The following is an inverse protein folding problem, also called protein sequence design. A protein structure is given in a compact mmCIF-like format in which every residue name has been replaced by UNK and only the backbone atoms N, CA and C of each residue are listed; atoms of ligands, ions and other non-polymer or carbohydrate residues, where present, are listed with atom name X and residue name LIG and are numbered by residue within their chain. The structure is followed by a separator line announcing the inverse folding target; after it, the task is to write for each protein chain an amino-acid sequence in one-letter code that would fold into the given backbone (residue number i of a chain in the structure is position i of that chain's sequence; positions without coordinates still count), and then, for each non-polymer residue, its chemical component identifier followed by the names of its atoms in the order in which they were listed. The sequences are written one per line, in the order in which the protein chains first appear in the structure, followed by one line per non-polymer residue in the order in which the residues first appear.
data_IF_304733318946
#
_entry.id   IF_304733318946
#
_cell.length_a   1.000
_cell.length_b   1.000
_cell.length_c   1.000
_cell.angle_alpha   90.00
_cell.angle_beta   90.00
_cell.angle_gamma   90.00
#
_symmetry.space_group_name_H-M   'P 1'
#
loop_
_entity.id
_entity.type
_entity.pdbx_description
1 polymer ?
#
# COMPACT_ATOMS: atom_id res chain seq x y z
N UNK A 1 -9.92 3.92 18.35
CA UNK A 1 -10.31 2.85 17.71
C UNK A 1 -9.91 1.59 18.93
N UNK A 2 -8.58 1.84 19.92
CA UNK A 2 -8.20 1.52 21.23
C UNK A 2 -9.22 2.30 22.27
N UNK A 3 -10.31 1.15 22.93
CA UNK A 3 -10.77 2.02 24.05
C UNK A 3 -10.56 1.23 24.95
N UNK A 4 -8.99 1.20 25.32
CA UNK A 4 -8.33 0.36 26.86
C UNK A 4 -8.48 -1.10 27.26
N UNK A 5 -9.48 -1.43 26.34
CA UNK A 5 -9.97 -2.98 26.91
C UNK A 5 -9.16 -4.61 26.24
N UNK A 6 -9.12 -5.25 26.55
CA UNK A 6 -8.36 -6.61 25.89
C UNK A 6 -9.44 -7.22 25.32
N UNK A 7 -10.74 -6.87 25.38
CA UNK A 7 -11.96 -7.13 24.25
C UNK A 7 -12.33 -6.13 22.96
N UNK A 8 -11.32 -5.03 22.95
CA UNK A 8 -11.56 -4.34 21.48
C UNK A 8 -10.95 -5.20 20.23
N UNK A 9 -12.04 -5.12 19.24
CA UNK A 9 -11.64 -5.94 18.37
C UNK A 9 -10.48 -5.44 17.51
N UNK A 10 -9.69 -4.68 17.38
CA UNK A 10 -8.25 -3.73 17.42
C UNK A 10 -7.60 -5.10 18.07
N UNK A 11 -7.46 -5.10 18.75
CA UNK A 11 -6.87 -6.21 19.90
C UNK A 11 -6.74 -7.59 19.40
N UNK A 12 -7.96 -7.92 19.18
CA UNK A 12 -8.18 -9.36 18.82
C UNK A 12 -7.58 -9.71 17.61
N UNK A 13 -7.61 -8.55 16.99
CA UNK A 13 -7.10 -8.98 15.23
C UNK A 13 -5.58 -8.57 15.23
N UNK A 14 -4.77 -8.07 16.17
CA UNK A 14 -3.37 -7.73 16.45
C UNK A 14 -2.64 -8.73 17.11
N UNK A 15 -3.44 -9.60 17.82
CA UNK A 15 -2.92 -10.72 18.80
C UNK A 15 -3.42 -11.91 17.70
N UNK A 16 -4.71 -12.14 17.09
CA UNK A 16 -4.42 -12.88 16.08
C UNK A 16 -3.07 -12.96 14.70
N UNK A 17 -3.37 -11.61 14.12
CA UNK A 17 -1.68 -11.85 13.51
C UNK A 17 -0.14 -11.53 13.91
N UNK A 18 -0.32 -11.16 15.34
CA UNK A 18 1.18 -11.82 15.87
C UNK A 18 1.32 -13.28 16.01
N UNK A 19 0.15 -13.40 16.79
CA UNK A 19 -0.09 -15.03 17.08
C UNK A 19 0.19 -16.17 15.70
N UNK A 20 -0.60 -15.78 14.49
CA UNK A 20 -0.75 -16.94 13.48
C UNK A 20 0.32 -16.36 12.49
N UNK A 21 1.37 -15.10 12.08
CA UNK A 21 1.90 -15.37 11.36
C UNK A 21 3.23 -14.81 11.63
N UNK A 22 3.92 -15.11 10.77
CA UNK A 22 5.57 -14.86 11.62
C UNK A 22 6.17 -13.64 11.28
N UNK A 23 5.62 -12.14 12.02
CA UNK A 23 6.35 -11.33 10.71
C UNK A 23 7.69 -11.12 11.83
N UNK A 24 8.30 -10.22 11.17
CA UNK A 24 9.70 -10.14 11.78
C UNK A 24 9.46 -9.25 13.17
N UNK A 25 10.62 -9.25 14.07
CA UNK A 25 10.77 -8.84 14.99
C UNK A 25 12.25 -7.81 14.77
N UNK A 26 11.88 -6.72 14.90
CA UNK A 26 13.07 -5.21 14.79
C UNK A 26 14.25 -5.51 15.45
N UNK A 27 15.42 -5.32 15.10
CA UNK A 27 16.82 -5.92 15.33
C UNK A 27 17.80 -6.62 14.55
N UNK A 28 18.83 -6.54 14.59
CA UNK A 28 19.52 -7.22 13.31
C UNK A 28 19.19 -7.03 12.05
N UNK A 29 18.80 -8.03 11.41
CA UNK A 29 18.52 -7.90 9.92
C UNK A 29 17.17 -7.18 9.47
N UNK A 30 16.02 -6.91 10.71
CA UNK A 30 14.62 -5.81 10.19
C UNK A 30 15.55 -4.70 11.42
N UNK A 31 14.63 -3.69 10.61
CA UNK A 31 13.80 -2.49 10.88
C UNK A 31 12.67 -2.77 11.24
N UNK A 32 12.03 -1.67 12.17
CA UNK A 32 10.50 -1.46 12.52
C UNK A 32 9.88 -0.68 13.26
N UNK A 33 8.54 -1.14 13.93
CA UNK A 33 8.31 -0.98 14.90
C UNK A 33 9.19 -1.47 15.98
N UNK A 34 9.08 -0.86 17.25
CA UNK A 34 9.37 -1.24 18.63
C UNK A 34 8.85 -0.31 19.28
N UNK A 35 7.19 0.02 19.11
CA UNK A 35 6.59 0.65 19.86
C UNK A 35 5.82 -1.09 20.66
N UNK A 36 5.27 -0.97 22.01
CA UNK A 36 4.48 -2.39 22.56
C UNK A 36 2.80 -1.32 22.48
N UNK A 37 2.04 -2.05 22.57
CA UNK A 37 0.66 -1.40 22.61
C UNK A 37 -0.24 -2.27 23.23
N UNK A 38 -1.04 -1.47 24.65
CA UNK A 38 -1.66 -2.38 25.65
C UNK A 38 -1.92 -3.64 25.18
N UNK A 39 -2.60 -4.90 25.59
CA UNK A 39 -2.98 -6.26 25.40
C UNK A 39 -2.35 -7.01 24.18
N UNK A 40 -1.81 -6.14 23.07
CA UNK A 40 -0.77 -6.87 21.86
C UNK A 40 0.59 -7.13 21.99
N UNK A 41 1.06 -6.62 22.54
CA UNK A 41 2.56 -6.24 22.27
C UNK A 41 3.19 -5.53 21.28
N UNK A 42 4.59 -6.10 20.63
CA UNK A 42 4.48 -5.51 19.50
C UNK A 42 4.11 -5.90 18.29
N UNK A 43 3.16 -4.56 17.87
CA UNK A 43 2.39 -4.96 16.48
C UNK A 43 2.95 -5.56 15.68
N UNK A 44 4.46 -5.35 15.19
CA UNK A 44 5.15 -5.70 13.98
C UNK A 44 4.44 -5.45 12.57
N UNK A 45 4.11 -4.41 12.76
CA UNK A 45 2.97 -3.70 11.63
C UNK A 45 3.78 -3.65 10.48
N UNK A 46 4.99 -2.64 10.95
CA UNK A 46 5.87 -1.45 10.00
C UNK A 46 7.38 -2.48 9.98
N UNK A 47 7.88 -2.51 8.85
CA UNK A 47 9.42 -3.21 9.14
C UNK A 47 10.47 -3.09 7.50
N UNK A 48 11.36 -3.09 7.33
CA UNK A 48 12.30 -3.12 6.19
C UNK A 48 13.41 -4.22 6.33
N UNK A 49 14.17 -4.35 4.96
CA UNK A 49 14.99 -5.34 5.38
C UNK A 49 16.02 -5.15 3.68
N UNK A 50 17.14 -5.33 4.00
CA UNK A 50 17.53 -5.23 2.33
C UNK A 50 18.39 -6.94 2.30
N UNK A 51 18.10 -7.08 1.06
CA UNK A 51 18.82 -8.23 0.41
C UNK A 51 19.57 -8.12 -0.96
N UNK A 52 20.63 -7.88 -0.69
CA UNK A 52 21.74 -7.78 -2.20
C UNK A 52 21.44 -6.41 -2.25
N UNK A 53 21.20 -5.87 -3.03
CA UNK A 53 20.92 -4.49 -3.76
C UNK A 53 19.73 -3.63 -4.17
N UNK A 54 18.88 -4.54 -2.99
CA UNK A 54 17.23 -3.92 -2.84
C UNK A 54 17.00 -3.90 -1.27
N UNK A 55 16.22 -3.01 -0.71
CA UNK A 55 15.70 -2.85 -0.24
C UNK A 55 13.80 -2.81 0.14
N UNK A 56 13.57 -3.11 0.98
CA UNK A 56 12.11 -3.87 0.88
C UNK A 56 11.45 -3.16 2.26
N UNK A 57 10.86 -2.33 2.28
CA UNK A 57 9.70 -1.62 3.15
C UNK A 57 8.56 -2.03 2.82
N UNK A 58 7.54 -2.45 4.42
CA UNK A 58 6.41 -2.56 4.35
C UNK A 58 5.41 -1.66 5.19
N UNK A 59 5.02 -0.69 4.88
CA UNK A 59 4.23 0.32 5.70
C UNK A 59 2.16 -0.48 6.31
N UNK A 60 2.36 0.83 7.33
CA UNK A 60 0.69 0.23 7.98
C UNK A 60 0.39 1.20 7.77
N UNK A 61 -1.03 1.74 7.19
CA UNK A 61 -2.00 2.75 8.09
C UNK A 61 -3.26 2.21 8.85
N UNK A 62 -3.81 0.95 8.92
CA UNK A 62 -4.40 0.38 10.07
C UNK A 62 -4.10 0.37 11.43
N UNK A 63 -3.04 0.51 11.88
CA UNK A 63 -2.22 0.39 13.30
C UNK A 63 -2.82 1.76 13.68
N UNK A 64 -2.31 2.89 13.05
CA UNK A 64 -2.05 4.12 13.85
C UNK A 64 -3.72 5.16 13.91
N UNK A 65 -4.43 4.64 12.50
CA UNK A 65 -5.70 5.38 12.56
C UNK A 65 -6.59 5.62 13.42
N UNK A 66 -6.99 6.94 13.29
CA UNK A 66 -7.97 6.88 15.12
C UNK A 66 -9.17 6.03 14.88
N UNK A 67 -9.58 6.31 13.38
CA UNK A 67 -10.91 5.79 12.24
C UNK A 67 -10.54 4.52 11.69
N UNK A 68 -11.30 3.58 11.57
CA UNK A 68 -11.20 2.17 10.30
C UNK A 68 -10.98 2.88 9.42
N UNK A 69 -9.86 2.47 8.62
CA UNK A 69 -9.60 2.49 7.07
C UNK A 69 -10.56 2.07 6.22
N UNK A 70 -11.44 2.60 5.60
CA UNK A 70 -12.23 1.85 4.41
C UNK A 70 -12.21 3.03 3.15
N UNK A 71 -12.64 2.05 2.10
CA UNK A 71 -12.74 2.48 0.57
C UNK A 71 -13.46 4.16 0.57
N UNK A 72 -14.22 4.22 0.71
CA UNK A 72 -15.34 5.39 0.75
C UNK A 72 -15.18 6.75 1.50
N UNK A 73 -13.89 7.71 1.23
CA UNK A 73 -13.67 8.73 1.47
C UNK A 73 -14.96 9.76 0.90
N UNK A 74 -15.13 9.42 -0.26
CA UNK A 74 -15.78 10.60 -1.14
C UNK A 74 -16.79 10.10 -2.14
N UNK A 75 -16.60 8.74 -2.75
CA UNK A 75 -17.40 8.31 -3.34
C UNK A 75 -18.32 7.09 -3.12
N UNK A 76 -19.32 7.53 -3.45
CA UNK A 76 -20.74 6.93 -3.42
C UNK A 76 -21.78 7.87 -2.37
N UNK A 77 -23.20 7.27 -2.31
CA UNK A 77 -24.16 7.29 -1.44
C UNK A 77 -23.28 7.55 0.16
N UNK A 78 -23.52 8.68 1.03
CA UNK A 78 -22.97 8.11 2.50
C UNK A 78 -23.89 7.09 2.81
N UNK A 79 -23.63 6.12 3.57
CA UNK A 79 -23.90 4.81 4.67
C UNK A 79 -25.44 5.92 4.90
N UNK A 80 -26.25 4.55 4.57
CA UNK A 80 -27.53 4.85 5.20
C UNK A 80 -27.72 5.58 6.79
N UNK A 81 -28.60 6.66 7.11
CA UNK A 81 -28.21 6.87 7.96
C UNK A 81 -27.23 8.04 8.40
N UNK A 82 -26.31 8.48 7.23
CA UNK A 82 -25.24 9.32 7.82
C UNK A 82 -25.49 10.30 7.23
N UNK A 83 -25.09 11.81 7.51
CA UNK A 83 -25.19 12.84 7.19
C UNK A 83 -23.70 13.43 6.20
N UNK A 84 -23.94 13.92 5.42
CA UNK A 84 -22.48 14.42 4.71
C UNK A 84 -21.31 15.25 6.19
N UNK A 85 -21.85 15.62 7.08
CA UNK A 85 -21.27 16.28 7.81
C UNK A 85 -20.10 14.85 9.06
N UNK A 86 -21.30 14.01 8.59
CA UNK A 86 -20.01 12.93 9.10
C UNK A 86 -19.14 12.24 8.43
N UNK A 87 -18.87 12.69 7.20
CA UNK A 87 -17.81 11.77 6.53
C UNK A 87 -16.63 12.00 7.27
N UNK A 88 -15.79 10.67 7.22
CA UNK A 88 -14.61 10.54 8.13
C UNK A 88 -13.65 11.78 7.13
N UNK A 89 -12.79 12.55 8.43
CA UNK A 89 -11.47 13.55 7.86
C UNK A 89 -10.48 12.36 7.96
N UNK A 90 -10.19 12.42 6.50
CA UNK A 90 -8.87 11.75 5.47
C UNK A 90 -7.68 11.65 6.11
N UNK A 91 -7.85 12.82 6.78
CA UNK A 91 -6.88 13.11 7.48
C UNK A 91 -6.76 11.95 9.03
N UNK A 92 -7.42 11.57 9.18
CA UNK A 92 -7.53 11.04 9.90
C UNK A 92 -6.97 9.34 9.61
N UNK A 93 -6.28 8.91 8.35
CA UNK A 93 -5.77 7.62 8.02
C UNK A 93 -4.45 7.93 7.96
N UNK A 94 -3.73 7.65 8.81
CA UNK A 94 -2.45 7.77 8.82
C UNK A 94 -1.63 6.62 9.10
N UNK A 95 -0.04 6.84 9.00
CA UNK A 95 1.03 6.54 9.26
C UNK A 95 1.32 6.55 10.88
N UNK A 96 1.23 7.79 11.34
CA UNK A 96 1.56 7.74 12.82
C UNK A 96 3.30 8.80 12.79
N UNK A 97 3.13 9.74 13.57
CA UNK A 97 4.48 9.79 13.59
C UNK A 97 5.56 9.15 13.24
N UNK A 98 5.56 7.70 14.41
CA UNK A 98 6.71 7.03 14.53
C UNK A 98 7.35 6.15 13.72
N UNK A 99 6.39 5.62 12.82
CA UNK A 99 5.82 5.31 11.63
C UNK A 99 6.46 6.49 9.94
N UNK A 100 6.23 7.02 10.34
CA UNK A 100 6.61 7.99 9.53
C UNK A 100 8.17 8.49 9.28
N UNK A 101 8.93 9.32 10.61
CA UNK A 101 9.90 9.25 10.64
C UNK A 101 10.88 8.06 10.50
N UNK A 102 10.36 6.99 10.79
CA UNK A 102 11.42 5.47 10.69
C UNK A 102 11.32 5.72 8.79
N UNK A 103 10.39 5.25 8.60
CA UNK A 103 9.93 5.49 6.68
C UNK A 103 10.80 6.16 6.42
N UNK A 104 10.93 7.82 6.55
CA UNK A 104 11.66 8.41 6.08
C UNK A 104 13.31 7.79 6.13
N UNK A 105 13.49 7.75 7.61
CA UNK A 105 15.40 7.38 7.79
C UNK A 105 15.22 6.52 6.89
N UNK A 106 14.63 5.14 6.92
CA UNK A 106 14.93 4.18 6.17
C UNK A 106 15.34 4.30 4.88
N UNK A 107 14.18 5.46 4.03
CA UNK A 107 14.36 5.60 2.37
C UNK A 107 15.64 6.84 2.32
N UNK A 108 15.81 7.63 3.36
CA UNK A 108 17.18 8.21 3.20
C UNK A 108 18.55 7.71 3.57
N UNK A 109 18.70 6.69 4.68
CA UNK A 109 20.18 6.24 5.21
C UNK A 109 20.49 5.08 4.06
N UNK A 110 19.01 4.32 2.90
CA UNK A 110 19.58 3.64 1.97
C UNK A 110 20.14 3.85 0.87
N UNK A 111 21.44 2.84 0.63
CA UNK A 111 22.19 2.99 -0.50
C UNK A 111 22.02 2.07 -1.65
N UNK A 112 20.49 1.30 -1.15
CA UNK A 112 19.91 0.33 -2.10
C UNK A 112 19.55 0.68 -3.57
N UNK A 113 19.73 0.28 -5.07
CA UNK A 113 19.61 0.69 -5.78
C UNK A 113 18.29 0.06 -6.45
N UNK A 114 17.58 -0.37 -5.73
CA UNK A 114 15.92 -1.12 -6.16
C UNK A 114 15.60 -0.66 -4.65
N UNK A 115 14.02 0.11 -4.51
CA UNK A 115 13.72 0.25 -3.10
C UNK A 115 12.33 0.13 -3.59
N UNK A 116 11.54 -1.31 -2.62
CA UNK A 116 10.24 -1.54 -2.64
C UNK A 116 9.60 -1.32 -1.32
N UNK A 117 8.47 -0.54 -2.07
CA UNK A 117 7.38 -0.34 -0.57
C UNK A 117 5.88 -1.04 -0.81
N UNK A 118 5.38 -1.57 0.12
CA UNK A 118 4.59 -2.56 0.23
C UNK A 118 3.65 -1.91 1.51
N UNK A 119 2.13 -1.63 1.15
CA UNK A 119 1.20 -1.48 1.45
C UNK A 119 -0.27 -2.20 1.20
N UNK A 120 -1.19 -2.27 2.10
CA UNK A 120 -2.42 -2.99 1.28
C UNK A 120 -3.43 -2.13 0.56
N UNK A 121 -3.15 -1.05 1.16
CA UNK A 121 -4.35 0.23 0.62
C UNK A 121 -3.53 0.70 -0.58
N UNK A 122 -4.40 0.90 -1.53
CA UNK A 122 -3.91 2.30 -2.96
C UNK A 122 -3.36 3.34 -2.13
N UNK A 123 -2.32 4.41 -3.07
CA UNK A 123 -2.11 4.81 -2.68
C UNK A 123 -3.89 6.05 -2.66
N UNK A 124 -3.34 7.47 -1.81
CA UNK A 124 -4.30 7.82 -1.32
C UNK A 124 -5.57 7.19 -0.41
N UNK A 125 -5.74 6.15 -0.11
CA UNK A 125 -6.34 5.32 0.71
C UNK A 125 -7.44 5.31 0.51
N UNK A 126 -7.99 5.79 -1.26
CA UNK A 126 -9.31 5.74 -2.16
C UNK A 126 -9.65 4.74 -2.86
N UNK A 127 -9.93 4.63 -3.77
CA UNK A 127 -9.37 3.87 -5.40
C UNK A 127 -8.78 4.78 -6.00
N UNK A 128 -8.29 3.91 -7.43
CA UNK A 128 -7.66 4.06 -9.02
C UNK A 128 -6.36 4.59 -8.42
N UNK A 129 -5.21 4.65 -7.29
CA UNK A 129 -4.21 4.44 -7.47
C UNK A 129 -3.66 6.13 -7.18
N UNK A 130 -2.66 6.34 -8.65
CA UNK A 130 -2.33 7.79 -8.35
C UNK A 130 -3.17 8.94 -8.77
N UNK A 131 -4.79 8.59 -9.18
CA UNK A 131 -6.06 9.10 -9.24
C UNK A 131 -5.73 10.17 -7.62
N UNK A 132 -5.39 9.63 -7.06
CA UNK A 132 -5.54 10.31 -4.88
C UNK A 132 -4.24 10.50 -4.82
N UNK A 133 -3.39 10.23 -5.27
CA UNK A 133 -1.86 10.58 -5.00
C UNK A 133 -1.58 12.24 -4.21
N UNK A 134 -2.29 13.15 -5.09
CA UNK A 134 -2.30 14.62 -4.17
C UNK A 134 -2.98 14.81 -3.27
N UNK A 135 -3.44 13.78 -2.43
CA UNK A 135 -4.43 13.83 -1.93
C UNK A 135 -3.84 13.35 -0.19
N UNK A 136 -4.22 14.69 1.08
CA UNK A 136 -4.60 14.13 2.36
C UNK A 136 -2.51 13.89 2.68
N UNK A 137 -2.27 12.96 3.90
CA UNK A 137 -0.95 12.49 3.76
C UNK A 137 -0.45 12.08 2.60
N UNK A 138 -1.52 11.63 1.86
CA UNK A 138 0.22 11.28 0.25
C UNK A 138 0.56 12.18 -0.60
N UNK A 139 -0.40 13.16 -0.40
CA UNK A 139 -0.12 14.53 -1.33
C UNK A 139 -0.47 15.94 -0.81
N UNK A 140 -0.64 15.90 0.24
CA UNK A 140 -0.97 17.38 1.00
C UNK A 140 -1.96 18.36 0.68
N UNK A 141 -3.03 17.71 -0.31
CA UNK A 141 -3.80 18.44 -0.77
C UNK A 141 -5.54 17.93 0.24
N UNK A 142 -6.27 18.51 0.62
CA UNK A 142 -7.86 18.35 1.26
C UNK A 142 -8.11 17.93 -0.17
N UNK A 143 -9.45 17.75 -0.27
CA UNK A 143 -10.40 17.33 -1.46
C UNK A 143 -10.93 18.44 -2.15
N UNK A 144 -10.51 19.40 -1.79
CA UNK A 144 -10.70 20.82 -2.71
C UNK A 144 -9.56 20.80 -3.57
N UNK A 145 -8.79 20.74 -3.23
CA UNK A 145 -7.34 20.72 -3.98
C UNK A 145 -6.45 22.09 -3.17
N UNK A 146 -6.91 22.30 -2.19
CA UNK A 146 -5.83 23.16 -0.87
C UNK A 146 -5.21 22.47 -0.02
N UNK A 147 -3.72 22.75 -0.06
CA UNK A 147 -2.21 22.46 0.77
C UNK A 147 -2.90 22.90 2.12
N UNK A 148 -2.99 21.59 2.89
CA UNK A 148 -3.23 21.61 3.90
C UNK A 148 -2.10 20.82 4.77
N UNK A 149 -0.89 20.20 4.25
CA UNK A 149 -0.17 19.20 5.32
C UNK A 149 0.89 20.03 6.08
N UNK A 150 1.24 20.83 5.99
CA UNK A 150 2.00 21.55 7.30
C UNK A 150 1.51 21.76 8.36
N UNK A 151 -0.16 22.27 8.40
CA UNK A 151 -0.94 22.10 9.02
C UNK A 151 -1.46 21.07 10.05
N UNK A 152 -1.80 19.92 8.73
CA UNK A 152 -2.55 18.70 9.79
C UNK A 152 -1.23 17.67 9.84
N UNK A 153 -0.05 17.77 8.95
CA UNK A 153 1.43 17.21 9.91
C UNK A 153 2.65 17.76 10.16
N UNK A 154 2.37 18.47 11.29
CA UNK A 154 3.49 19.11 11.84
C UNK A 154 4.48 18.68 11.97
N UNK A 155 5.70 19.00 11.57
CA UNK A 155 7.08 18.31 11.29
C UNK A 155 7.37 16.95 10.70
N UNK A 156 6.31 16.86 9.59
CA UNK A 156 6.80 15.80 8.44
C UNK A 156 7.55 16.65 7.28
N UNK A 157 8.27 16.06 6.55
CA UNK A 157 8.83 17.27 5.91
C UNK A 157 8.34 16.79 4.69
N UNK A 158 7.77 15.75 3.98
CA UNK A 158 7.52 15.89 2.68
C UNK A 158 5.77 14.57 3.16
N UNK A 159 4.68 15.36 1.54
CA UNK A 159 3.82 14.09 2.12
C UNK A 159 4.46 12.76 1.46
N UNK A 160 4.09 11.20 1.55
CA UNK A 160 3.85 10.33 1.52
C UNK A 160 4.92 10.34 -0.14
N UNK A 161 3.85 10.01 -1.10
CA UNK A 161 4.42 9.82 -2.48
C UNK A 161 5.41 10.65 -3.11
N UNK A 162 5.61 11.97 -1.89
CA UNK A 162 6.53 13.30 -2.54
C UNK A 162 8.14 12.59 -1.88
N UNK A 163 7.60 11.81 -0.40
CA UNK A 163 9.13 11.40 0.34
C UNK A 163 9.76 10.35 -0.51
N UNK A 164 8.58 9.31 -0.83
CA UNK A 164 8.87 7.79 -2.02
C UNK A 164 9.88 8.94 -3.48
N UNK A 165 9.03 9.79 -4.26
CA UNK A 165 9.93 9.99 -5.30
C UNK A 165 11.04 10.95 -4.72
N UNK A 166 11.32 11.46 -4.10
CA UNK A 166 12.84 12.28 -3.27
C UNK A 166 13.44 11.14 -2.68
N UNK A 167 13.09 10.46 -2.62
CA UNK A 167 14.25 8.75 -2.63
C UNK A 167 14.26 7.91 -3.33
N UNK A 168 13.70 8.21 -4.25
CA UNK A 168 14.01 6.92 -5.62
C UNK A 168 13.23 5.62 -5.54
N UNK A 169 12.54 5.84 -4.69
CA UNK A 169 11.28 4.29 -4.71
C UNK A 169 10.97 4.07 -6.34
N UNK A 170 11.28 2.76 -6.39
CA UNK A 170 11.49 1.77 -7.45
C UNK A 170 9.66 1.83 -7.94
N UNK A 171 9.14 0.53 -7.02
CA UNK A 171 7.93 0.41 -6.88
C UNK A 171 7.49 0.53 -6.06
N UNK A 172 5.72 0.78 -5.53
CA UNK A 172 4.99 0.59 -4.48
C UNK A 172 3.95 -0.45 -5.05
N UNK A 173 3.72 -1.11 -4.16
CA UNK A 173 3.18 -1.93 -4.04
C UNK A 173 1.55 -2.00 -3.84
N UNK A 174 0.64 -1.93 -3.79
CA UNK A 174 -0.30 -1.87 -3.18
C UNK A 174 -1.36 -2.92 -3.73
N UNK A 175 -2.48 -3.11 -3.02
CA UNK A 175 -3.76 -3.89 -3.34
C UNK A 175 -5.28 -3.10 -2.94
N UNK A 176 -6.03 -4.58 -2.85
CA UNK A 176 -6.90 -3.93 -1.81
C UNK A 176 -8.49 -3.69 -3.36
N UNK A 177 -7.50 -3.02 -4.61
CA UNK A 177 -8.98 -2.86 -5.74
C UNK A 177 -9.17 -4.11 -6.33
N UNK A 178 -8.77 -5.16 -6.42
CA UNK A 178 -8.64 -6.54 -6.59
C UNK A 178 -8.78 -6.40 -8.22
N UNK A 179 -7.92 -5.88 -8.93
CA UNK A 179 -7.02 -5.89 -10.11
C UNK A 179 -5.61 -5.43 -10.08
N UNK A 180 -5.56 -5.64 -11.68
CA UNK A 180 -3.82 -5.79 -12.08
C UNK A 180 -3.87 -4.07 -12.51
N UNK A 181 -3.39 -3.07 -11.71
CA UNK A 181 -3.04 -2.12 -12.30
C UNK A 181 -1.46 -1.32 -12.72
N UNK A 182 -0.61 -0.86 -13.24
CA UNK A 182 0.64 -0.52 -13.66
C UNK A 182 0.10 0.59 -14.05
N UNK A 183 0.98 1.95 -12.96
CA UNK A 183 0.67 3.32 -12.97
C UNK A 183 1.84 3.88 -12.74
N UNK A 184 2.02 4.88 -13.31
CA UNK A 184 3.76 5.76 -13.08
C UNK A 184 3.59 7.10 -12.59
N UNK A 185 4.34 7.60 -11.60
CA UNK A 185 3.99 9.15 -11.15
C UNK A 185 5.55 9.50 -10.59
N UNK A 186 6.38 11.04 -10.83
CA UNK A 186 7.11 11.39 -10.33
C UNK A 186 8.46 10.21 -10.47
N UNK A 187 8.77 9.30 -10.99
CA UNK A 187 9.39 8.28 -11.42
C UNK A 187 8.89 7.18 -10.74
N UNK A 188 7.93 7.01 -9.73
CA UNK A 188 7.96 5.80 -9.03
C UNK A 188 7.21 5.08 -9.75
N UNK A 189 6.60 3.55 -9.69
CA UNK A 189 6.29 2.67 -10.84
C UNK A 189 5.17 2.65 -9.36
N UNK A 190 3.73 2.49 -9.96
CA UNK A 190 2.57 1.77 -8.64
C UNK A 190 2.57 0.91 -9.35
N UNK A 191 2.34 -0.18 -8.65
CA UNK A 191 1.89 -1.45 -8.56
C UNK A 191 0.49 -1.86 -8.21
N UNK A 192 -0.87 -1.81 -8.13
CA UNK A 192 -1.71 -3.07 -7.91
C UNK A 192 -1.60 -4.34 -7.57
N UNK A 193 -1.35 -5.09 -6.72
CA UNK A 193 -1.64 -6.06 -7.27
C UNK A 193 -2.71 -7.04 -7.22
N UNK A 194 -2.96 -7.94 -8.57
CA UNK A 194 -4.08 -8.90 -8.81
C UNK A 194 -4.68 -9.54 -7.60
N UNK A 195 -5.77 -10.21 -7.50
CA UNK A 195 -6.23 -10.17 -6.19
C UNK A 195 -6.01 -12.13 -6.99
N UNK A 196 -5.35 -13.29 -6.68
CA UNK A 196 -5.13 -14.30 -6.96
C UNK A 196 -6.58 -15.64 -6.79
N UNK A 197 -7.41 -14.78 -6.14
CA UNK A 197 -8.46 -16.18 -5.95
C UNK A 197 -9.63 -15.60 -6.58
N UNK A 198 -9.56 -14.88 -7.23
CA UNK A 198 -10.96 -14.26 -8.23
C UNK A 198 -11.35 -14.76 -9.15
N UNK A 199 -12.47 -15.23 -9.17
CA UNK A 199 -12.51 -16.86 -9.68
C UNK A 199 -13.90 -15.59 -10.81
N UNK A 200 -14.19 -14.88 -11.23
CA UNK A 200 -14.79 -13.84 -11.75
C UNK A 200 -14.28 -13.20 -13.14
N UNK A 201 -12.26 -13.31 -12.66
CA UNK A 201 -11.69 -12.49 -13.78
C UNK A 201 -12.31 -11.13 -14.63
N UNK A 202 -12.12 -10.91 -13.51
CA UNK A 202 -13.33 -8.91 -13.40
C UNK A 202 -12.06 -7.91 -13.30
N UNK A 203 -12.17 -7.07 -13.66
CA UNK A 203 -11.49 -5.65 -12.79
C UNK A 203 -12.69 -4.81 -11.81
N UNK A 204 -12.69 -5.36 -10.95
CA UNK A 204 -13.68 -4.86 -10.11
C UNK A 204 -14.24 -3.10 -10.07
N UNK A 205 -12.64 -2.61 -9.33
CA UNK A 205 -12.50 -1.05 -9.50
C UNK A 205 -11.75 -0.57 -10.72
N UNK A 206 -12.02 -0.75 -12.07
CA UNK A 206 -11.59 -0.51 -13.28
C UNK A 206 -11.78 1.10 -13.41
N UNK A 207 -12.79 1.53 -13.06
CA UNK A 207 -13.79 2.87 -13.12
C UNK A 207 -12.90 3.95 -11.94
N UNK A 208 -12.15 3.24 -11.18
CA UNK A 208 -11.85 4.52 -10.50
C UNK A 208 -10.08 5.12 -10.87
N UNK A 209 -9.65 4.27 -12.31
CA UNK A 209 -8.11 4.23 -12.23
C UNK A 209 -8.37 4.90 -14.00
N UNK A 210 -8.01 5.88 -13.94
CA UNK A 210 -7.91 6.64 -15.48
C UNK A 210 -6.72 6.45 -16.06
N UNK A 211 -6.11 6.09 -15.85
CA UNK A 211 -4.61 6.14 -16.94
C UNK A 211 -3.52 4.51 -16.31
N UNK A 212 -2.98 4.23 -16.81
CA UNK A 212 -1.94 3.49 -16.94
C UNK A 212 -2.74 1.74 -17.59
N UNK A 213 -2.05 0.69 -17.29
CA UNK A 213 -2.05 -0.60 -17.44
C UNK A 213 -2.78 -1.35 -16.64
N UNK A 214 -4.84 -1.52 -17.00
CA UNK A 214 -5.57 -1.77 -16.08
C UNK A 214 -5.68 -2.88 -17.16
N UNK A 215 -5.61 -4.48 -16.05
CA UNK A 215 -5.83 -5.96 -16.19
C UNK A 215 -6.98 -6.29 -15.25
N UNK A 216 -7.69 -7.33 -15.64
CA UNK A 216 -8.87 -8.05 -14.79
C UNK A 216 -7.43 -8.82 -13.80
N UNK A 217 -8.55 -9.57 -12.97
CA UNK A 217 -8.12 -10.78 -12.28
C UNK A 217 -7.92 -12.27 -12.81
N UNK A 218 -7.57 -13.41 -12.50
CA UNK A 218 -6.67 -13.36 -11.72
C UNK A 218 -5.35 -13.82 -11.68
N UNK A 219 -4.29 -13.66 -10.81
CA UNK A 219 -2.80 -13.68 -11.28
C UNK A 219 -2.36 -13.08 -10.08
N UNK A 220 -1.24 -13.70 -10.30
CA UNK A 220 -0.09 -12.84 -9.29
C UNK A 220 1.52 -12.60 -9.95
N UNK A 221 2.03 -11.64 -9.30
CA UNK A 221 3.01 -10.84 -9.88
C UNK A 221 4.50 -11.23 -9.40
N UNK A 222 5.45 -12.10 -10.31
CA UNK A 222 6.84 -12.42 -10.65
C UNK A 222 7.41 -11.26 -11.00
N UNK A 223 8.56 -10.78 -9.37
CA UNK A 223 9.61 -9.98 -9.61
C UNK A 223 10.79 -10.64 -10.10
N UNK A 224 11.87 -10.24 -10.80
CA UNK A 224 13.20 -10.77 -11.04
C UNK A 224 14.02 -9.21 -11.25
N UNK A 225 14.52 -9.12 -10.03
CA UNK A 225 15.79 -8.44 -9.80
C UNK A 225 16.96 -8.42 -10.30
N UNK A 226 17.57 -7.77 -11.37
CA UNK A 226 18.65 -8.11 -12.05
C UNK A 226 20.04 -6.55 -11.42
N UNK A 227 21.22 -6.59 -11.77
CA UNK A 227 21.60 -5.51 -11.67
C UNK A 227 21.86 -4.47 -12.66
N UNK A 228 21.18 -4.56 -13.51
CA UNK A 228 21.11 -3.53 -14.77
C UNK A 228 18.84 -3.33 -14.45
N UNK A 229 18.38 -4.00 -14.04
CA UNK A 229 17.05 -3.90 -14.49
C UNK A 229 15.93 -4.54 -13.39
N UNK A 230 14.59 -4.32 -13.30
CA UNK A 230 13.88 -4.63 -12.21
C UNK A 230 12.83 -5.07 -13.43
N UNK A 231 12.16 -6.75 -13.46
CA UNK A 231 11.17 -6.92 -14.57
C UNK A 231 9.79 -7.34 -13.47
N UNK A 232 9.13 -6.85 -14.43
CA UNK A 232 7.69 -7.79 -13.64
C UNK A 232 6.92 -7.86 -14.43
N UNK A 233 6.22 -9.79 -14.29
CA UNK A 233 5.48 -10.19 -15.01
C UNK A 233 4.30 -10.84 -14.29
N UNK A 234 3.21 -10.39 -15.01
CA UNK A 234 1.46 -10.68 -14.23
C UNK A 234 1.84 -11.95 -14.86
N UNK A 235 1.57 -12.99 -13.93
CA UNK A 235 1.21 -14.67 -14.32
C UNK A 235 -0.44 -14.96 -13.73
N UNK A 236 -1.32 -15.07 -15.23
CA UNK A 236 -2.93 -15.24 -14.77
C UNK A 236 -2.40 -16.70 -13.91
N UNK A 237 -3.71 -16.48 -12.81
CA UNK A 237 -4.57 -17.83 -12.53
C UNK A 237 -5.73 -17.98 -12.48
N UNK A 238 -6.00 -19.40 -13.33
CA UNK A 238 -7.26 -19.93 -13.87
C UNK A 238 -7.69 -21.33 -13.26
N UNK A 239 -8.71 -21.30 -13.25
CA UNK A 239 -9.13 -22.75 -13.14
C UNK A 239 -9.34 -23.70 -14.23
N UNK A 240 -8.98 -24.83 -14.04
CA UNK A 240 -8.50 -25.17 -15.34
C UNK A 240 -10.29 -26.02 -16.53
N UNK A 241 -11.47 -25.72 -15.85
CA UNK A 241 -12.32 -24.98 -16.39
C UNK A 241 -12.72 -24.06 -16.96
N UNK A 242 -11.78 -22.97 -16.80
CA UNK A 242 -12.45 -21.44 -17.13
C UNK A 242 -11.07 -21.33 -18.53
N UNK A 243 -10.08 -22.17 -18.53
CA UNK A 243 -9.21 -21.88 -19.04
C UNK A 243 -9.59 -21.93 -20.61
N UNK A 244 -9.08 -21.24 -21.62
CA UNK A 244 -9.15 -21.10 -22.84
C UNK A 244 -7.77 -20.60 -24.06
N UNK A 245 -8.20 -21.16 -25.67
CA UNK A 245 -7.26 -20.49 -26.36
C UNK A 245 -5.68 -19.60 -25.65
N UNK A 246 -6.62 -18.09 -25.56
CA UNK A 246 -5.88 -17.27 -25.27
C UNK A 246 -5.99 -16.81 -24.00
N UNK A 247 -6.30 -17.98 -22.76
CA UNK A 247 -6.02 -17.78 -21.33
C UNK A 247 -5.65 -18.78 -20.60
N UNK A 248 -4.44 -18.92 -20.02
CA UNK A 248 -4.02 -20.46 -19.49
C UNK A 248 -3.86 -19.96 -18.45
N UNK A 249 -3.62 -20.71 -17.26
CA UNK A 249 -2.99 -21.03 -15.78
C UNK A 249 -1.50 -20.78 -16.16
N UNK A 250 -0.85 -20.15 -15.27
CA UNK A 250 1.07 -19.97 -15.49
C UNK A 250 1.04 -18.81 -16.67
N UNK A 251 0.33 -18.64 -17.97
CA UNK A 251 1.06 -17.74 -18.70
C UNK A 251 1.32 -16.09 -18.49
N UNK A 252 1.91 -15.93 -19.11
CA UNK A 252 2.53 -14.16 -18.84
C UNK A 252 1.99 -13.73 -19.19
N UNK A 253 0.62 -13.02 -18.92
CA UNK A 253 -0.58 -11.77 -19.42
C UNK A 253 -0.04 -10.63 -19.62
N UNK A 254 1.29 -9.77 -18.46
CA UNK A 254 1.79 -8.95 -18.85
C UNK A 254 3.03 -8.64 -18.17
N UNK A 255 3.76 -7.78 -19.12
CA UNK A 255 5.37 -7.74 -18.19
C UNK A 255 5.44 -6.43 -18.45
N UNK A 256 6.48 -5.90 -17.54
CA UNK A 256 7.06 -4.51 -18.12
C UNK A 256 8.53 -4.09 -17.53
N UNK A 257 9.40 -3.49 -17.65
CA UNK A 257 10.89 -3.34 -17.06
C UNK A 257 10.80 -2.10 -16.24
N UNK A 258 11.76 -1.80 -15.25
CA UNK A 258 11.94 -0.89 -14.74
C UNK A 258 13.48 -0.89 -15.22
N UNK A 259 15.02 0.12 -15.77
CA UNK A 259 15.96 0.01 -15.85
C UNK A 259 16.28 1.00 -14.19
N UNK A 260 17.55 0.62 -14.30
CA UNK A 260 18.22 0.92 -13.02
C UNK A 260 18.18 2.43 -13.40
N UNK A 261 18.38 3.60 -12.43
CA UNK A 261 17.95 4.50 -12.18
C UNK A 261 19.98 5.04 -12.13
#
# INVERSE_FOLDING_TARGET
MLDGTANNPAVFAGKARTEYFPLPDPGGFYSGDTETVPFVGLPKDYYAWTWGDALFVVIDFYWHSPTPVDNTPNVGPPPSGTTPTQRKNMWDITLGDAQYKWFEQTLASSTAKHKFVFSHHVLGTGRGGIEEAGLYEWGGKNASGVWEFDKMRPGWDLPIQQLMAKYDVTIFFQGHDHLFARQELDGVTYQEVPNPADYSYTAFNRDAYKSGDILPNSGFLNVTVSADQVKVDYIGAYLPKDETASRKNGQVTYSYTIPNK
#
